data_IF_512248871552
#
_entry.id   IF_512248871552
#
_cell.length_a   1.000
_cell.length_b   1.000
_cell.length_c   1.000
_cell.angle_alpha   90.00
_cell.angle_beta   90.00
_cell.angle_gamma   90.00
#
_symmetry.space_group_name_H-M   'P 1'
#
loop_
_entity.id
_entity.type
_entity.pdbx_description
1 polymer ?
#
# COMPACT_ATOMS: atom_id res chain seq x y z
N UNK A 1 11.86 22.29 55.69
CA UNK A 1 11.19 21.92 56.80
C UNK A 1 9.94 21.94 56.40
N UNK A 2 9.66 19.90 56.45
CA UNK A 2 10.12 18.87 57.44
C UNK A 2 9.93 17.17 56.23
N UNK A 3 10.80 16.69 55.63
CA UNK A 3 11.51 15.46 56.11
C UNK A 3 11.00 14.96 57.46
N UNK A 4 10.55 13.53 56.81
CA UNK A 4 10.93 12.10 57.93
C UNK A 4 9.85 11.20 57.43
N UNK A 5 10.46 10.12 56.59
CA UNK A 5 10.65 8.71 56.99
C UNK A 5 10.05 7.95 57.73
N UNK A 6 9.59 6.46 57.12
CA UNK A 6 9.58 5.15 57.50
C UNK A 6 10.10 4.30 56.78
N UNK A 7 11.46 3.90 57.08
CA UNK A 7 11.54 1.97 56.46
C UNK A 7 10.58 0.75 57.02
N UNK A 8 11.48 -0.27 56.53
CA UNK A 8 12.07 -0.86 56.16
C UNK A 8 11.16 -2.17 55.30
N UNK A 9 11.55 -2.78 54.32
CA UNK A 9 12.71 -3.78 54.14
C UNK A 9 12.47 -5.39 54.49
N UNK A 10 12.01 -5.86 53.47
CA UNK A 10 12.37 -7.85 53.00
C UNK A 10 12.05 -7.62 51.62
N UNK A 11 13.16 -8.04 50.85
CA UNK A 11 14.13 -9.37 51.31
C UNK A 11 13.39 -10.45 50.49
N UNK A 12 14.43 -10.43 49.36
CA UNK A 12 13.82 -11.84 48.08
C UNK A 12 14.90 -11.47 47.01
N UNK A 13 16.12 -11.73 47.22
CA UNK A 13 16.98 -12.12 45.97
C UNK A 13 16.17 -13.23 44.71
N UNK A 14 16.54 -12.49 43.68
CA UNK A 14 16.43 -14.06 42.58
C UNK A 14 17.14 -13.11 41.43
N UNK A 15 18.28 -12.78 41.38
CA UNK A 15 18.94 -12.66 40.21
C UNK A 15 19.29 -13.65 39.24
N UNK A 16 18.35 -13.45 38.43
CA UNK A 16 18.20 -14.63 36.93
C UNK A 16 18.75 -13.73 35.94
N UNK A 17 19.58 -13.61 35.18
CA UNK A 17 20.40 -13.58 34.13
C UNK A 17 19.19 -12.71 33.05
N UNK A 18 19.67 -12.23 33.17
CA UNK A 18 19.63 -10.93 31.34
C UNK A 18 20.70 -11.39 30.40
N UNK A 19 20.29 -12.12 29.34
CA UNK A 19 21.49 -12.31 28.53
C UNK A 19 21.89 -10.86 27.98
N UNK A 20 23.43 -10.90 27.84
CA UNK A 20 24.18 -9.73 27.57
C UNK A 20 23.86 -9.88 26.09
N UNK A 21 23.51 -9.25 25.21
CA UNK A 21 24.22 -8.79 24.16
C UNK A 21 25.24 -8.80 23.97
N UNK A 22 25.82 -9.81 23.23
CA UNK A 22 27.31 -9.78 22.78
C UNK A 22 27.68 -8.91 21.85
N UNK A 23 28.25 -7.62 21.56
CA UNK A 23 28.47 -6.86 20.54
C UNK A 23 29.51 -8.04 19.13
N UNK A 24 27.99 -7.91 17.99
CA UNK A 24 28.19 -8.82 17.15
C UNK A 24 29.76 -7.86 16.41
N UNK A 25 31.05 -7.90 16.58
CA UNK A 25 31.93 -7.35 15.94
C UNK A 25 31.91 -7.79 14.52
N UNK A 26 31.10 -6.96 14.12
CA UNK A 26 31.29 -6.85 12.18
C UNK A 26 32.49 -6.55 12.16
N UNK A 27 33.24 -7.59 11.71
CA UNK A 27 34.11 -7.06 11.08
C UNK A 27 34.00 -6.53 9.49
N UNK A 28 34.26 -5.11 9.28
CA UNK A 28 34.17 -4.86 8.51
C UNK A 28 35.49 -4.68 7.29
N UNK A 29 35.46 -5.85 6.98
CA UNK A 29 36.24 -6.23 5.46
C UNK A 29 36.27 -4.99 4.93
N UNK A 30 37.16 -3.84 5.07
CA UNK A 30 37.15 -2.57 4.06
C UNK A 30 37.72 -3.31 2.92
N UNK A 31 37.00 -3.84 1.73
CA UNK A 31 37.16 -3.22 0.28
C UNK A 31 38.01 -2.27 -0.11
N UNK A 32 39.29 -2.05 -0.21
CA UNK A 32 39.90 -1.23 -0.40
C UNK A 32 39.97 -1.17 -2.32
N UNK A 33 38.83 -0.85 -2.85
CA UNK A 33 38.45 -0.52 -3.94
C UNK A 33 39.67 0.49 -4.37
N UNK A 34 40.80 0.66 -4.76
CA UNK A 34 41.90 1.73 -4.91
C UNK A 34 41.03 1.92 -6.79
N UNK A 35 40.35 2.65 -7.04
CA UNK A 35 39.48 3.75 -8.20
C UNK A 35 39.96 5.18 -7.88
N UNK A 36 40.75 5.40 -8.66
CA UNK A 36 41.25 7.14 -8.47
C UNK A 36 39.80 7.29 -8.95
N UNK A 37 39.32 8.90 -8.57
CA UNK A 37 38.34 9.10 -9.04
C UNK A 37 38.09 10.00 -10.59
N UNK A 38 37.36 8.72 -11.28
CA UNK A 38 37.61 9.69 -12.18
C UNK A 38 35.98 10.28 -12.57
N UNK A 39 36.32 11.96 -12.80
CA UNK A 39 35.68 12.94 -12.55
C UNK A 39 34.87 12.79 -14.32
N UNK A 40 34.02 12.24 -14.80
CA UNK A 40 33.23 12.23 -15.79
C UNK A 40 32.82 13.25 -15.78
N UNK A 41 32.95 14.21 -16.74
CA UNK A 41 32.16 15.88 -16.97
C UNK A 41 30.23 14.97 -17.50
N UNK A 42 29.34 15.46 -16.98
CA UNK A 42 28.12 15.22 -17.38
C UNK A 42 27.98 15.59 -18.78
N UNK A 43 27.68 14.75 -19.80
CA UNK A 43 27.25 15.36 -21.26
C UNK A 43 26.38 16.26 -21.29
N UNK A 44 26.92 17.57 -22.15
CA UNK A 44 25.83 18.48 -22.47
C UNK A 44 25.28 18.11 -23.35
N UNK A 45 23.88 17.03 -22.91
CA UNK A 45 23.01 16.76 -23.74
C UNK A 45 21.87 17.01 -22.76
N UNK A 46 20.65 17.19 -24.14
CA UNK A 46 18.63 17.98 -23.32
C UNK A 46 18.27 16.33 -22.69
N UNK A 47 17.62 16.38 -21.77
CA UNK A 47 17.30 15.45 -21.00
C UNK A 47 16.19 14.81 -21.97
N UNK A 48 15.82 15.28 -22.75
CA UNK A 48 14.65 14.66 -23.61
C UNK A 48 15.33 13.70 -24.69
N UNK A 49 17.01 14.57 -25.17
CA UNK A 49 17.10 12.89 -26.43
C UNK A 49 17.48 11.99 -25.51
N UNK A 50 17.69 11.68 -24.33
CA UNK A 50 17.55 10.58 -23.60
C UNK A 50 16.05 9.52 -23.60
N UNK A 51 14.94 10.59 -23.08
CA UNK A 51 13.81 9.90 -23.45
C UNK A 51 13.41 9.00 -24.86
N UNK A 52 14.45 9.69 -25.90
CA UNK A 52 14.32 9.48 -27.38
C UNK A 52 14.69 8.03 -27.31
N UNK A 53 16.16 7.94 -27.03
CA UNK A 53 17.31 6.88 -27.00
C UNK A 53 16.14 5.80 -26.78
N UNK A 54 15.77 5.75 -25.48
CA UNK A 54 14.91 4.78 -24.63
C UNK A 54 13.76 4.94 -24.46
N UNK A 55 12.85 5.08 -25.61
CA UNK A 55 11.67 4.31 -25.74
C UNK A 55 11.14 3.83 -24.79
N UNK A 56 10.15 3.74 -24.39
CA UNK A 56 9.08 2.04 -23.11
C UNK A 56 9.82 2.01 -22.11
N UNK A 57 10.65 2.77 -21.81
CA UNK A 57 11.39 2.52 -20.26
C UNK A 57 10.45 3.99 -19.67
N UNK A 58 10.37 3.72 -18.37
CA UNK A 58 9.65 4.66 -17.32
C UNK A 58 9.93 6.10 -17.16
N UNK A 59 11.05 6.95 -18.00
CA UNK A 59 11.57 7.91 -17.70
C UNK A 59 10.71 8.62 -18.33
N UNK A 60 10.79 9.69 -17.46
CA UNK A 60 10.47 11.22 -17.57
C UNK A 60 11.32 12.37 -17.36
N UNK A 61 10.65 13.61 -17.59
CA UNK A 61 11.29 14.99 -17.58
C UNK A 61 10.52 15.22 -16.12
N UNK A 62 11.32 15.71 -14.96
CA UNK A 62 10.69 16.65 -14.31
C UNK A 62 12.07 17.83 -13.68
N UNK A 63 11.11 19.00 -13.66
CA UNK A 63 12.46 19.92 -12.97
C UNK A 63 13.70 20.06 -13.99
N UNK A 64 13.51 20.15 -15.34
CA UNK A 64 14.54 19.79 -15.82
C UNK A 64 15.88 18.62 -15.83
N UNK A 65 15.16 17.85 -15.19
CA UNK A 65 15.98 16.66 -15.00
C UNK A 65 15.71 15.07 -15.42
N UNK A 66 16.47 13.75 -15.75
CA UNK A 66 15.72 12.92 -15.91
C UNK A 66 15.39 11.82 -14.28
N UNK A 67 14.21 11.38 -14.62
CA UNK A 67 14.11 10.91 -13.69
C UNK A 67 12.98 9.47 -14.04
N UNK A 68 13.37 8.36 -13.38
CA UNK A 68 12.32 6.94 -13.26
C UNK A 68 11.28 6.83 -12.34
N UNK A 69 10.31 7.30 -13.33
CA UNK A 69 8.53 6.62 -12.65
C UNK A 69 8.49 6.15 -12.02
N UNK A 70 9.04 4.42 -12.30
CA UNK A 70 9.02 3.24 -11.96
C UNK A 70 9.26 3.24 -11.02
N UNK A 71 11.23 3.53 -10.75
CA UNK A 71 12.07 3.78 -9.58
C UNK A 71 12.10 4.81 -8.46
N UNK A 72 11.47 5.48 -9.20
CA UNK A 72 11.02 7.12 -8.35
C UNK A 72 12.62 7.84 -7.70
N UNK A 73 13.66 7.61 -8.89
CA UNK A 73 14.67 7.84 -8.68
C UNK A 73 15.29 8.90 -10.01
N UNK A 74 16.26 9.87 -9.89
CA UNK A 74 16.84 10.72 -10.35
C UNK A 74 17.65 10.29 -10.99
N UNK A 75 18.00 10.06 -12.46
CA UNK A 75 19.27 9.49 -13.55
C UNK A 75 19.90 10.55 -14.12
N UNK A 76 21.19 10.38 -13.60
CA UNK A 76 22.18 10.98 -14.86
C UNK A 76 22.13 11.23 -15.86
N UNK A 77 22.05 12.15 -16.74
CA UNK A 77 22.21 12.00 -17.83
C UNK A 77 23.10 11.32 -18.89
N UNK A 78 23.92 10.98 -18.48
CA UNK A 78 25.30 9.82 -19.06
C UNK A 78 24.15 8.37 -19.53
N UNK A 79 25.01 8.18 -20.96
CA UNK A 79 24.19 7.11 -21.28
C UNK A 79 24.49 6.09 -20.47
N UNK A 80 25.66 5.87 -20.06
CA UNK A 80 26.28 4.60 -19.65
C UNK A 80 25.14 3.88 -18.41
N UNK A 81 25.22 5.11 -18.19
CA UNK A 81 24.15 5.18 -16.22
C UNK A 81 22.99 4.49 -16.55
N UNK A 82 22.31 5.77 -17.41
CA UNK A 82 20.87 5.32 -17.88
C UNK A 82 20.63 4.14 -18.50
N UNK A 83 21.63 3.49 -19.34
CA UNK A 83 21.54 1.62 -19.71
C UNK A 83 21.40 0.71 -18.64
N UNK A 84 22.70 1.01 -17.74
CA UNK A 84 22.93 0.07 -16.53
C UNK A 84 21.61 -0.01 -15.17
N UNK A 85 20.86 1.50 -15.34
CA UNK A 85 20.34 1.09 -14.84
C UNK A 85 18.92 0.69 -15.37
N UNK A 86 18.21 1.03 -16.70
CA UNK A 86 17.17 0.51 -17.17
C UNK A 86 17.61 -1.27 -17.06
N UNK A 87 18.81 -1.98 -17.71
CA UNK A 87 19.23 -3.25 -17.21
C UNK A 87 18.88 -4.58 -16.11
N UNK A 88 18.78 -3.27 -15.18
CA UNK A 88 18.99 -3.69 -13.74
C UNK A 88 17.87 -4.15 -13.56
N UNK A 89 18.25 -5.57 -12.66
CA UNK A 89 16.86 -6.45 -11.68
C UNK A 89 16.07 -5.91 -11.08
N UNK A 90 16.46 -4.35 -10.03
CA UNK A 90 15.80 -3.54 -9.95
C UNK A 90 14.82 -3.06 -10.77
N UNK A 91 14.98 -2.38 -12.15
CA UNK A 91 13.78 -1.79 -12.84
C UNK A 91 13.23 -2.53 -13.16
N UNK A 92 13.54 -4.11 -13.47
CA UNK A 92 12.73 -4.81 -14.38
C UNK A 92 11.42 -5.20 -13.22
N UNK A 93 11.65 -5.78 -11.93
CA UNK A 93 10.96 -5.38 -11.00
C UNK A 93 9.71 -4.39 -10.47
N UNK A 94 10.61 -3.69 -10.57
CA UNK A 94 9.90 -2.11 -9.92
C UNK A 94 8.96 -1.53 -11.28
N UNK A 95 9.50 -1.93 -13.03
CA UNK A 95 8.40 -1.60 -13.89
C UNK A 95 7.31 -2.49 -14.45
N UNK A 96 7.76 -3.61 -13.63
CA UNK A 96 6.80 -4.86 -13.74
C UNK A 96 5.35 -4.51 -12.99
N UNK A 97 5.96 -4.07 -11.95
CA UNK A 97 4.93 -3.65 -10.39
C UNK A 97 4.39 -2.52 -11.10
N UNK A 98 5.52 -1.30 -11.26
CA UNK A 98 4.55 -0.35 -12.32
C UNK A 98 3.17 -0.07 -13.02
N UNK A 99 4.11 -1.05 -14.01
CA UNK A 99 3.01 -1.82 -15.15
C UNK A 99 1.41 -2.53 -14.31
N UNK A 100 1.50 -3.29 -13.44
CA UNK A 100 0.41 -3.96 -12.70
C UNK A 100 -0.41 -2.93 -12.39
N UNK A 101 0.03 -2.17 -11.53
CA UNK A 101 -0.13 -0.92 -10.59
C UNK A 101 -1.81 -0.21 -11.47
N UNK A 102 -0.37 -0.12 -12.77
CA UNK A 102 -1.28 1.19 -14.14
C UNK A 102 -3.01 0.44 -14.35
N UNK A 103 -2.61 -0.83 -15.16
CA UNK A 103 -3.52 -1.79 -15.42
C UNK A 103 -4.65 -1.77 -14.46
N UNK A 104 -4.24 -2.23 -13.17
CA UNK A 104 -5.02 -2.33 -11.94
C UNK A 104 -6.00 -1.23 -11.87
N UNK A 105 -5.83 0.18 -11.82
CA UNK A 105 -6.09 1.47 -11.95
C UNK A 105 -6.78 1.68 -12.93
N UNK A 106 -6.30 1.44 -13.98
CA UNK A 106 -7.31 1.31 -15.31
C UNK A 106 -8.68 0.50 -15.13
N UNK A 107 -8.54 -1.25 -14.84
CA UNK A 107 -9.38 -1.98 -14.80
C UNK A 107 -10.84 -1.18 -13.49
N UNK A 108 -10.26 -0.63 -12.57
CA UNK A 108 -10.97 -0.15 -10.89
C UNK A 108 -11.77 1.09 -11.75
N UNK A 109 -11.09 1.86 -12.57
CA UNK A 109 -11.72 3.18 -12.83
C UNK A 109 -12.62 2.56 -13.96
N UNK A 110 -12.57 1.91 -14.87
CA UNK A 110 -13.63 1.49 -15.99
C UNK A 110 -15.09 0.53 -14.71
N UNK A 111 -14.56 -0.30 -13.74
CA UNK A 111 -15.45 -0.74 -13.21
C UNK A 111 -16.26 0.19 -12.42
N UNK A 112 -16.00 1.62 -12.11
CA UNK A 112 -16.41 2.61 -11.58
C UNK A 112 -17.43 3.34 -12.34
N UNK A 113 -16.62 3.65 -13.05
CA UNK A 113 -17.44 4.43 -14.29
C UNK A 113 -18.60 3.75 -14.49
N UNK A 114 -18.72 2.47 -15.50
CA UNK A 114 -19.78 1.76 -15.54
C UNK A 114 -20.77 1.78 -14.15
N UNK A 115 -20.68 1.66 -13.63
CA UNK A 115 -21.29 1.60 -12.19
C UNK A 115 -22.01 2.87 -11.94
N UNK A 116 -21.32 3.82 -11.91
CA UNK A 116 -21.86 4.92 -11.71
C UNK A 116 -22.57 5.79 -13.17
N UNK A 117 -22.44 5.33 -14.19
CA UNK A 117 -23.29 5.39 -15.31
C UNK A 117 -24.82 5.02 -14.82
N UNK A 118 -24.92 3.64 -14.74
CA UNK A 118 -25.94 3.34 -14.44
C UNK A 118 -26.56 3.63 -13.36
N UNK A 119 -25.65 4.34 -12.21
CA UNK A 119 -26.62 4.50 -11.37
C UNK A 119 -26.44 6.06 -10.99
N UNK A 120 -27.10 6.79 -11.81
CA UNK A 120 -26.52 7.91 -12.26
C UNK A 120 -27.70 8.99 -10.96
N UNK A 121 -28.73 8.39 -9.63
CA UNK A 121 -29.31 9.04 -9.35
C UNK A 121 -28.41 9.09 -7.58
N UNK A 122 -27.16 8.57 -7.49
CA UNK A 122 -26.30 8.75 -6.64
C UNK A 122 -25.50 10.33 -6.60
N UNK A 123 -25.73 10.68 -5.70
CA UNK A 123 -25.27 12.20 -5.59
C UNK A 123 -23.57 12.41 -5.47
N UNK A 124 -23.04 11.14 -6.00
CA UNK A 124 -21.72 10.93 -6.27
C UNK A 124 -21.34 10.65 -8.18
N UNK A 125 -22.44 9.97 -8.82
CA UNK A 125 -22.40 9.48 -10.05
C UNK A 125 -21.77 10.56 -10.95
N UNK A 126 -21.85 11.75 -10.39
CA UNK A 126 -21.38 13.15 -11.45
C UNK A 126 -20.06 13.27 -11.35
N UNK A 127 -19.65 13.13 -10.40
CA UNK A 127 -17.61 13.29 -10.58
C UNK A 127 -16.68 12.23 -11.58
N UNK A 128 -15.57 13.31 -11.82
CA UNK A 128 -14.67 12.78 -12.36
C UNK A 128 -14.03 11.60 -12.13
N UNK A 129 -13.82 9.98 -13.20
CA UNK A 129 -13.28 9.28 -13.11
C UNK A 129 -11.92 8.58 -12.12
N UNK A 130 -11.24 10.10 -12.00
CA UNK A 130 -9.91 10.12 -11.62
C UNK A 130 -10.22 10.33 -10.21
N UNK A 131 -11.35 10.98 -9.66
CA UNK A 131 -12.23 11.67 -8.40
C UNK A 131 -12.48 10.44 -7.26
N UNK A 132 -13.15 9.56 -8.44
CA UNK A 132 -13.48 8.04 -7.82
C UNK A 132 -12.63 6.97 -7.78
N UNK A 133 -11.58 7.13 -8.53
CA UNK A 133 -10.58 6.24 -8.36
C UNK A 133 -10.05 6.10 -6.93
N UNK A 134 -8.91 8.01 -7.20
CA UNK A 134 -8.74 8.35 -5.65
C UNK A 134 -9.48 7.65 -4.59
N UNK A 135 -10.91 8.28 -4.34
CA UNK A 135 -11.40 7.97 -3.38
C UNK A 135 -11.42 6.43 -2.80
N UNK A 136 -11.75 5.81 -3.79
CA UNK A 136 -11.99 4.42 -3.44
C UNK A 136 -10.29 3.84 -3.40
N UNK A 137 -9.26 4.20 -3.50
CA UNK A 137 -7.81 4.09 -2.88
C UNK A 137 -7.97 4.39 -1.70
N UNK A 138 -7.99 5.13 -1.51
CA UNK A 138 -8.00 5.90 0.03
C UNK A 138 -8.93 4.96 0.98
N UNK A 139 -10.49 4.09 0.36
CA UNK A 139 -10.79 3.33 1.09
C UNK A 139 -10.24 2.34 1.39
N UNK A 140 -9.77 2.09 0.09
CA UNK A 140 -9.37 0.15 -0.07
C UNK A 140 -7.96 0.15 1.21
N UNK A 141 -7.25 1.40 0.91
CA UNK A 141 -6.21 1.34 1.74
C UNK A 141 -6.69 1.36 3.28
N UNK A 142 -7.68 2.22 3.41
CA UNK A 142 -7.90 2.04 4.97
C UNK A 142 -8.31 1.08 5.60
N UNK A 143 -9.25 0.07 4.76
CA UNK A 143 -9.76 -1.29 4.88
C UNK A 143 -8.93 -1.96 5.36
N UNK A 144 -7.58 -1.97 3.97
CA UNK A 144 -6.33 -3.27 4.02
C UNK A 144 -5.38 -2.87 5.23
N UNK A 145 -5.42 -1.84 6.18
CA UNK A 145 -4.57 -1.27 7.07
C UNK A 145 -5.28 -1.72 8.65
N UNK A 146 -7.18 -2.26 8.24
CA UNK A 146 -7.64 -2.04 9.68
C UNK A 146 -8.26 -1.08 10.07
N UNK A 147 -7.85 -0.31 9.45
CA UNK A 147 -8.01 1.01 9.55
C UNK A 147 -9.83 2.06 9.57
N UNK A 148 -10.03 2.20 10.53
CA UNK A 148 -11.59 2.62 10.67
C UNK A 148 -11.75 4.03 9.59
N UNK A 149 -12.80 4.06 8.39
CA UNK A 149 -12.85 4.55 7.79
C UNK A 149 -13.18 6.34 8.27
N UNK A 150 -13.64 6.14 9.78
CA UNK A 150 -13.66 7.75 10.29
C UNK A 150 -12.81 8.37 10.39
N UNK A 151 -11.56 7.44 10.92
CA UNK A 151 -9.86 7.74 11.19
C UNK A 151 -9.49 8.67 9.44
N UNK A 152 -9.86 8.63 8.79
CA UNK A 152 -9.52 8.65 7.82
C UNK A 152 -10.07 10.49 7.40
N UNK A 153 -10.51 10.55 8.14
CA UNK A 153 -10.69 12.15 8.16
C UNK A 153 -9.87 13.14 8.60
N UNK A 154 -9.46 12.54 9.82
CA UNK A 154 -7.86 13.30 10.40
C UNK A 154 -7.05 13.24 9.73
N UNK A 155 -6.68 12.01 8.81
CA UNK A 155 -5.82 12.19 7.54
C UNK A 155 -6.38 13.06 6.27
N UNK A 156 -7.45 13.85 6.46
CA UNK A 156 -7.99 14.21 5.07
C UNK A 156 -6.80 15.24 4.57
N UNK A 157 -5.95 16.54 5.52
CA UNK A 157 -4.89 17.45 5.36
C UNK A 157 -3.60 16.75 4.76
N UNK A 158 -4.07 15.41 5.06
CA UNK A 158 -2.34 15.00 4.28
C UNK A 158 -2.46 14.35 2.59
N UNK A 159 -3.53 13.59 2.77
CA UNK A 159 -4.20 12.71 1.67
C UNK A 159 -4.73 13.80 0.75
N UNK A 160 -4.76 14.86 0.98
CA UNK A 160 -5.64 16.36 -0.07
C UNK A 160 -4.57 17.14 -0.94
N UNK A 161 -3.36 16.21 0.16
CA UNK A 161 -2.16 17.54 -0.75
C UNK A 161 -1.75 17.19 -2.16
N UNK A 162 -2.44 16.00 -3.11
CA UNK A 162 -1.60 16.36 -4.18
C UNK A 162 -2.90 16.99 -4.98
N UNK A 163 -4.15 17.83 -4.80
CA UNK A 163 -5.13 18.81 -5.23
C UNK A 163 -6.04 18.01 -5.37
N UNK A 164 -6.65 16.51 -4.72
CA UNK A 164 -7.68 15.82 -5.27
C UNK A 164 -8.39 15.85 -3.98
N UNK A 165 -10.11 16.35 -3.60
CA UNK A 165 -10.54 16.99 -2.32
C UNK A 165 -10.96 15.01 -2.23
N UNK A 166 -10.68 14.86 -1.13
CA UNK A 166 -11.83 13.89 -0.67
C UNK A 166 -13.05 14.15 0.20
N UNK A 167 -13.83 13.43 0.50
CA UNK A 167 -15.56 13.17 0.92
C UNK A 167 -15.03 12.61 2.30
N UNK A 168 -16.71 13.22 3.11
CA UNK A 168 -16.81 12.55 4.40
C UNK A 168 -16.80 11.37 4.25
N UNK A 169 -16.42 10.79 5.87
CA UNK A 169 -16.17 8.88 6.10
C UNK A 169 -17.47 8.40 5.45
N UNK A 170 -18.68 9.42 5.52
CA UNK A 170 -19.86 8.83 5.36
C UNK A 170 -20.14 8.51 3.83
N UNK A 171 -19.83 9.10 3.30
CA UNK A 171 -19.49 8.96 1.92
C UNK A 171 -18.32 8.11 0.93
N UNK A 172 -17.01 7.97 1.74
CA UNK A 172 -16.29 6.67 1.29
C UNK A 172 -16.70 5.51 1.82
N UNK A 173 -17.80 5.29 2.56
CA UNK A 173 -18.89 3.97 3.09
C UNK A 173 -18.92 3.63 1.83
N UNK A 174 -19.46 4.17 0.71
CA UNK A 174 -20.26 3.87 -0.58
C UNK A 174 -19.29 3.00 -1.08
N UNK A 175 -17.54 2.67 -1.18
CA UNK A 175 -16.76 2.57 -1.98
C UNK A 175 -16.90 1.12 -1.56
N UNK A 176 -17.18 1.24 -0.29
CA UNK A 176 -16.88 -0.23 0.87
C UNK A 176 -16.98 -1.74 -0.27
N UNK A 177 -18.71 -1.94 -0.84
CA UNK A 177 -19.03 -2.94 -1.23
C UNK A 177 -18.86 -3.16 -2.42
N UNK A 178 -18.03 -1.90 -3.28
CA UNK A 178 -17.18 -2.39 -4.34
C UNK A 178 -16.02 -2.72 -4.26
N UNK A 179 -15.22 -2.52 -3.46
CA UNK A 179 -14.33 -2.96 -3.03
C UNK A 179 -14.18 -4.78 -2.47
N UNK A 180 -15.47 -5.03 -1.80
CA UNK A 180 -15.46 -6.21 -1.07
C UNK A 180 -15.62 -6.91 -2.83
N UNK A 181 -16.47 -6.81 -3.39
CA UNK A 181 -16.94 -7.98 -4.49
C UNK A 181 -15.73 -7.58 -5.84
N UNK A 182 -14.84 -6.53 -5.85
CA UNK A 182 -13.67 -6.80 -6.36
C UNK A 182 -12.23 -7.69 -5.84
N UNK A 183 -12.34 -7.43 -4.32
CA UNK A 183 -11.83 -8.67 -3.66
C UNK A 183 -12.15 -10.15 -3.48
N UNK A 184 -13.27 -10.03 -3.68
CA UNK A 184 -14.39 -11.32 -3.96
C UNK A 184 -13.95 -12.40 -5.13
N UNK A 185 -13.57 -11.33 -6.30
CA UNK A 185 -13.67 -12.20 -7.55
C UNK A 185 -12.25 -12.12 -7.30
N UNK A 186 -11.36 -11.55 -6.98
CA UNK A 186 -10.06 -11.98 -6.91
C UNK A 186 -9.18 -13.00 -6.40
N UNK A 187 -10.00 -12.89 -5.13
CA UNK A 187 -9.68 -14.41 -3.75
C UNK A 187 -10.51 -15.59 -4.80
N UNK A 188 -11.38 -15.41 -5.33
CA UNK A 188 -12.35 -16.27 -5.97
C UNK A 188 -10.92 -16.77 -6.91
N UNK A 189 -10.93 -16.74 -7.70
CA UNK A 189 -10.00 -16.07 -9.19
C UNK A 189 -8.30 -17.97 -7.93
N UNK A 190 -8.21 -17.06 -7.46
CA UNK A 190 -6.97 -17.66 -6.23
C UNK A 190 -6.98 -18.45 -5.66
N UNK A 191 -8.26 -19.00 -5.37
CA UNK A 191 -8.73 -20.31 -4.80
C UNK A 191 -9.05 -21.14 -5.52
N UNK A 192 -9.58 -21.08 -6.82
CA UNK A 192 -10.33 -22.04 -7.81
C UNK A 192 -8.85 -23.21 -8.25
N UNK A 193 -9.83 -24.52 -7.63
CA UNK A 193 -8.63 -25.67 -7.66
C UNK A 193 -7.70 -25.65 -6.60
N UNK A 194 -7.98 -24.64 -5.40
CA UNK A 194 -7.75 -24.99 -3.91
C UNK A 194 -8.47 -25.47 -3.27
N UNK A 195 -8.34 -26.87 -1.84
CA UNK A 195 -8.73 -27.14 -0.99
C UNK A 195 -8.65 -26.01 0.22
N UNK A 196 -10.10 -25.30 0.81
CA UNK A 196 -9.54 -24.47 2.04
C UNK A 196 -10.54 -24.51 2.49
N UNK A 197 -9.67 -24.68 3.98
CA UNK A 197 -10.04 -25.21 5.78
C UNK A 197 -10.12 -23.77 6.33
N UNK A 198 -11.47 -23.64 6.89
CA UNK A 198 -11.81 -22.43 7.59
C UNK A 198 -11.61 -23.05 8.92
N UNK A 199 -10.76 -22.42 9.75
CA UNK A 199 -11.20 -22.71 11.24
C UNK A 199 -11.83 -21.64 11.92
N UNK A 200 -13.13 -21.58 12.88
CA UNK A 200 -13.77 -20.77 13.37
C UNK A 200 -13.08 -20.81 15.10
N UNK A 201 -12.85 -19.72 15.69
CA UNK A 201 -12.75 -19.88 16.60
C UNK A 201 -14.02 -19.22 17.10
N UNK A 202 -14.63 -20.03 18.23
CA UNK A 202 -15.86 -19.30 19.20
C UNK A 202 -15.35 -18.67 20.17
N UNK A 203 -14.88 -17.57 20.41
CA UNK A 203 -14.96 -16.71 21.37
C UNK A 203 -16.19 -16.34 22.08
N UNK A 204 -16.63 -17.05 23.05
CA UNK A 204 -17.68 -16.93 23.83
C UNK A 204 -18.20 -14.63 23.66
N UNK A 205 -19.04 -15.02 22.99
CA UNK A 205 -19.87 -13.83 23.32
C UNK A 205 -21.15 -14.01 23.96
N UNK A 206 -20.49 -13.54 25.00
CA UNK A 206 -21.94 -13.40 26.38
C UNK A 206 -22.27 -12.06 26.13
N UNK A 207 -23.80 -12.47 25.85
CA UNK A 207 -24.70 -10.75 26.04
C UNK A 207 -24.99 -9.89 24.80
N UNK A 208 -25.38 -10.66 23.33
CA UNK A 208 -26.60 -9.82 22.42
C UNK A 208 -26.99 -11.23 21.63
N UNK A 209 -28.31 -11.65 22.04
CA UNK A 209 -28.89 -12.87 21.27
C UNK A 209 -29.12 -12.20 19.71
N UNK A 210 -29.62 -11.05 19.83
CA UNK A 210 -30.32 -10.42 18.85
C UNK A 210 -29.01 -10.21 17.83
N UNK A 211 -28.00 -9.71 17.72
CA UNK A 211 -26.99 -9.12 17.06
C UNK A 211 -26.23 -10.48 16.50
N UNK A 212 -26.34 -11.77 17.02
CA UNK A 212 -25.08 -12.66 17.18
C UNK A 212 -26.41 -13.57 15.67
N UNK A 213 -27.20 -13.88 16.24
CA UNK A 213 -28.64 -13.97 14.95
C UNK A 213 -28.08 -13.14 13.66
N UNK A 214 -27.87 -11.92 13.39
CA UNK A 214 -27.88 -11.01 12.12
C UNK A 214 -26.26 -11.38 11.76
N UNK A 215 -25.42 -11.25 12.67
CA UNK A 215 -24.04 -11.91 11.85
C UNK A 215 -24.02 -13.31 11.55
N UNK A 216 -24.58 -14.72 12.32
CA UNK A 216 -24.79 -15.71 11.75
C UNK A 216 -25.17 -15.73 10.14
N UNK A 217 -26.52 -15.12 10.15
CA UNK A 217 -27.29 -14.98 8.73
C UNK A 217 -26.57 -14.11 7.69
N UNK A 218 -26.02 -12.99 8.13
CA UNK A 218 -25.20 -12.33 6.79
C UNK A 218 -23.82 -13.69 6.70
N UNK A 219 -23.23 -13.87 7.96
CA UNK A 219 -22.02 -15.08 7.35
C UNK A 219 -22.81 -16.13 6.88
N UNK A 220 -23.26 -16.62 6.78
CA UNK A 220 -24.38 -18.14 5.88
C UNK A 220 -24.60 -17.39 4.70
N UNK A 221 -24.64 -16.48 4.71
CA UNK A 221 -25.87 -15.94 3.43
C UNK A 221 -24.22 -15.56 2.24
N UNK A 222 -23.36 -14.81 3.41
CA UNK A 222 -21.59 -14.90 2.56
C UNK A 222 -20.93 -16.37 2.12
N UNK A 223 -20.83 -17.16 3.10
CA UNK A 223 -20.63 -18.76 2.87
C UNK A 223 -21.52 -19.11 1.73
N UNK A 224 -22.78 -19.40 1.45
CA UNK A 224 -23.75 -19.47 0.84
C UNK A 224 -23.32 -19.41 -0.71
N UNK A 225 -22.99 -17.92 -0.44
CA UNK A 225 -22.89 -16.98 -1.98
C UNK A 225 -21.43 -17.25 -2.40
N UNK A 226 -20.36 -17.57 -1.42
CA UNK A 226 -19.12 -18.11 -1.83
C UNK A 226 -19.11 -19.56 -2.26
N UNK A 227 -19.74 -20.56 -1.54
CA UNK A 227 -19.67 -21.84 -1.90
C UNK A 227 -20.40 -22.11 -3.35
N UNK A 228 -21.41 -21.33 -4.03
CA UNK A 228 -22.43 -21.38 -4.74
C UNK A 228 -21.92 -20.98 -5.80
N UNK A 229 -20.55 -20.30 -6.07
CA UNK A 229 -19.71 -19.46 -7.16
C UNK A 229 -18.63 -19.99 -7.66
N UNK A 230 -18.05 -20.98 -6.36
CA UNK A 230 -17.16 -22.09 -6.62
C UNK A 230 -17.43 -23.44 -7.51
#
# INVERSE_FOLDING_TARGET
MLVADYFSSDGGSDLDSAPTLRPVHLDMQSFSSGGGIRITKEPKIQPSQRLKEFPNHCLRISGGKLFCSCCKEELSLLKQSVKTHVSSAKHSLAKDKYVQQRQDDAHITDVLTEYFTEHNDEATAGLEPEVHLYRYRVTESLLFAGVPISKGDYLRPLLERADIKLTGSEHLRQYVPKIESLEFEHLHHELQGQSVFFILEQKKIRKNIGAFSKWEEKYRCFLEKFLKKI
#
